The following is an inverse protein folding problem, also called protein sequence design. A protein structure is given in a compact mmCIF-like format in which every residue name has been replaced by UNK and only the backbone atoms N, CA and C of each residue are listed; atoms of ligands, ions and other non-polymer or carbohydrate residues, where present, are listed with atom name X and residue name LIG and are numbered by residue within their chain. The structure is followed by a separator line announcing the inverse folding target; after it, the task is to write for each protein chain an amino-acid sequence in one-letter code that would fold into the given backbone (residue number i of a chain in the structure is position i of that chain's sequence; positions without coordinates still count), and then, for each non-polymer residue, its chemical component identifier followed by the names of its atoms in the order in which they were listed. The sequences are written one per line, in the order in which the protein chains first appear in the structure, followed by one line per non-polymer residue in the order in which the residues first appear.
data_IF_221298836432
#
_entry.id   IF_221298836432
#
_cell.length_a   1.000
_cell.length_b   1.000
_cell.length_c   1.000
_cell.angle_alpha   90.00
_cell.angle_beta   90.00
_cell.angle_gamma   90.00
#
_symmetry.space_group_name_H-M   'P 1'
#
loop_
_entity.id
_entity.type
_entity.pdbx_description
1 polymer ?
#
# COMPACT_ATOMS: atom_id res chain seq x y z
N UNK A 1 -14.20 64.87 36.97
CA UNK A 1 -14.33 64.10 35.24
C UNK A 1 -15.19 64.05 34.30
N UNK A 2 -15.15 65.06 33.44
CA UNK A 2 -16.59 65.09 33.03
C UNK A 2 -17.27 64.19 31.65
N UNK A 3 -18.41 63.72 31.97
CA UNK A 3 -19.57 62.64 31.18
C UNK A 3 -19.15 62.54 29.95
N UNK A 4 -18.84 63.79 29.14
CA UNK A 4 -18.49 64.02 27.79
C UNK A 4 -17.28 63.42 26.95
N UNK A 5 -15.87 63.65 28.02
CA UNK A 5 -14.78 63.39 27.70
C UNK A 5 -14.71 61.66 27.83
N UNK A 6 -15.25 60.78 28.49
CA UNK A 6 -15.28 59.92 28.90
C UNK A 6 -15.93 59.00 27.78
N UNK A 7 -17.32 59.51 27.49
CA UNK A 7 -17.99 59.13 26.10
C UNK A 7 -16.89 59.36 24.71
N UNK A 8 -16.42 60.37 24.34
CA UNK A 8 -15.53 60.39 23.42
C UNK A 8 -14.62 59.72 23.69
N UNK A 9 -14.13 59.31 24.36
CA UNK A 9 -12.67 57.79 24.93
C UNK A 9 -13.46 56.86 24.26
N UNK A 10 -14.17 56.51 24.66
CA UNK A 10 -15.48 55.33 24.06
C UNK A 10 -15.17 55.04 22.62
N UNK A 11 -15.64 56.28 22.44
CA UNK A 11 -16.25 56.07 21.06
C UNK A 11 -14.99 55.87 19.99
N UNK A 12 -14.08 56.93 20.06
CA UNK A 12 -12.66 56.87 19.42
C UNK A 12 -12.36 55.58 19.87
N UNK A 13 -12.36 55.02 20.82
CA UNK A 13 -11.41 53.39 20.92
C UNK A 13 -12.43 52.41 20.54
N UNK A 14 -13.41 52.56 20.51
CA UNK A 14 -14.66 51.93 19.43
C UNK A 14 -14.32 51.55 17.96
N UNK A 15 -14.15 52.94 17.24
CA UNK A 15 -13.70 53.01 16.23
C UNK A 15 -12.03 52.20 15.85
N UNK A 16 -11.35 52.83 16.70
CA UNK A 16 -10.06 52.05 16.70
C UNK A 16 -9.83 50.55 16.82
N UNK A 17 -11.05 49.63 17.30
CA UNK A 17 -10.99 48.78 18.22
C UNK A 17 -11.69 48.06 16.24
N UNK A 18 -12.52 48.80 15.38
CA UNK A 18 -13.35 48.24 14.46
C UNK A 18 -12.23 48.43 13.31
N UNK A 19 -11.42 49.32 12.84
CA UNK A 19 -10.20 49.67 12.13
C UNK A 19 -9.00 48.66 12.56
N UNK A 20 -8.84 47.92 13.61
CA UNK A 20 -7.75 47.30 14.10
C UNK A 20 -8.47 45.47 13.63
N UNK A 21 -10.01 45.34 13.54
CA UNK A 21 -10.59 44.47 13.31
C UNK A 21 -10.28 44.00 11.69
N UNK A 22 -10.70 45.35 10.82
CA UNK A 22 -10.62 45.19 9.30
C UNK A 22 -8.84 44.77 9.06
N UNK A 23 -8.21 45.06 9.94
CA UNK A 23 -6.38 45.38 9.17
C UNK A 23 -6.44 43.69 9.94
N UNK A 24 -7.04 43.04 10.87
CA UNK A 24 -6.58 41.63 11.07
C UNK A 24 -7.31 41.11 10.11
N UNK A 25 -8.49 41.07 9.45
CA UNK A 25 -8.92 40.03 8.50
C UNK A 25 -8.77 40.79 7.00
N UNK A 26 -7.98 41.73 6.83
CA UNK A 26 -6.63 41.94 5.58
C UNK A 26 -5.46 41.12 5.87
N UNK A 27 -4.93 41.11 6.58
CA UNK A 27 -4.21 40.21 7.02
C UNK A 27 -3.97 38.78 7.22
N UNK A 28 -4.98 38.25 7.63
CA UNK A 28 -5.51 36.91 7.87
C UNK A 28 -5.61 36.29 6.71
N UNK A 29 -6.17 37.29 5.32
CA UNK A 29 -6.80 37.09 3.88
C UNK A 29 -4.95 37.02 3.55
N UNK A 30 -4.16 37.52 3.79
CA UNK A 30 -3.02 37.78 3.18
C UNK A 30 -2.27 36.74 2.89
N UNK A 31 -2.35 36.42 4.62
CA UNK A 31 -1.87 34.67 4.84
C UNK A 31 -2.18 33.67 4.04
N UNK A 32 -3.46 33.05 4.14
CA UNK A 32 -3.76 32.15 3.57
C UNK A 32 -3.37 32.36 2.00
N UNK A 33 -3.78 33.37 1.72
CA UNK A 33 -3.36 33.37 0.03
C UNK A 33 -1.83 33.32 -0.10
N UNK A 34 -0.56 33.63 0.82
CA UNK A 34 0.70 33.14 0.25
C UNK A 34 0.64 31.97 0.82
N UNK A 35 0.28 31.11 1.57
CA UNK A 35 0.42 29.87 2.36
C UNK A 35 -0.17 28.75 0.99
N UNK A 36 -1.46 29.03 0.55
CA UNK A 36 -1.59 28.57 -0.70
C UNK A 36 -0.57 28.59 -1.99
N UNK A 37 -0.10 29.55 -2.15
CA UNK A 37 0.77 29.70 -3.50
C UNK A 37 2.04 29.07 -3.27
N UNK A 38 2.59 28.85 -1.40
CA UNK A 38 3.89 28.32 -0.78
C UNK A 38 3.11 26.65 -1.33
N UNK A 39 1.75 26.16 -0.82
CA UNK A 39 1.53 24.87 -1.04
C UNK A 39 1.53 24.36 -2.46
N UNK A 40 1.30 25.54 -3.32
CA UNK A 40 1.41 24.80 -4.80
C UNK A 40 2.82 24.82 -5.44
N UNK A 41 3.41 25.92 -4.94
CA UNK A 41 5.10 25.38 -5.54
C UNK A 41 5.71 24.39 -4.85
N UNK A 42 5.54 24.12 -3.66
CA UNK A 42 5.59 23.08 -3.11
C UNK A 42 5.73 21.64 -3.75
N UNK A 43 4.05 21.63 -3.92
CA UNK A 43 3.95 20.69 -4.97
C UNK A 43 4.83 20.32 -5.99
N UNK A 44 4.71 21.13 -6.81
CA UNK A 44 5.72 21.67 -8.14
C UNK A 44 6.75 21.31 -7.95
N UNK A 45 7.71 21.22 -6.91
CA UNK A 45 9.52 21.14 -6.87
C UNK A 45 9.37 20.06 -6.06
N UNK A 46 8.51 19.12 -5.76
CA UNK A 46 8.48 17.69 -5.41
C UNK A 46 8.59 17.12 -6.87
N UNK A 47 7.19 17.57 -7.69
CA UNK A 47 7.22 17.02 -9.07
C UNK A 47 8.79 17.37 -9.83
N UNK A 48 9.21 18.27 -9.91
CA UNK A 48 10.72 18.44 -10.30
C UNK A 48 11.89 17.29 -9.22
N UNK A 49 11.82 17.86 -8.07
CA UNK A 49 12.96 16.65 -7.91
C UNK A 49 12.23 15.45 -8.25
N UNK A 50 11.18 15.18 -8.39
CA UNK A 50 10.93 13.31 -8.72
C UNK A 50 11.99 13.27 -10.23
N UNK A 51 11.53 14.38 -10.97
CA UNK A 51 12.31 14.55 -12.24
C UNK A 51 13.45 14.16 -12.56
N UNK A 52 14.73 14.58 -11.45
CA UNK A 52 15.57 14.45 -11.34
C UNK A 52 16.60 13.51 -10.64
N UNK A 53 15.44 12.91 -9.77
CA UNK A 53 16.07 11.57 -9.01
C UNK A 53 16.73 10.97 -9.60
N UNK A 54 17.57 10.06 -8.85
CA UNK A 54 18.60 9.07 -9.54
C UNK A 54 18.25 7.80 -10.19
N UNK A 55 17.01 7.84 -9.52
CA UNK A 55 16.36 6.65 -9.47
C UNK A 55 15.43 6.39 -10.69
N UNK A 56 15.14 7.80 -11.53
CA UNK A 56 14.78 7.87 -13.03
C UNK A 56 15.92 7.54 -14.48
N UNK A 57 17.40 7.83 -13.77
CA UNK A 57 18.08 7.81 -14.64
C UNK A 57 18.75 6.51 -14.68
N UNK A 58 18.24 5.18 -13.59
CA UNK A 58 18.75 3.91 -13.54
C UNK A 58 18.06 3.69 -14.87
N UNK A 59 18.83 2.99 -15.94
CA UNK A 59 18.75 1.18 -16.44
C UNK A 59 17.48 0.64 -15.88
N UNK A 60 16.34 0.06 -16.91
CA UNK A 60 15.93 -0.69 -16.56
C UNK A 60 15.89 -1.88 -16.37
N UNK A 61 17.24 -2.76 -16.47
CA UNK A 61 17.90 -3.41 -16.34
C UNK A 61 18.17 -3.32 -14.55
N UNK A 62 18.72 -2.51 -14.24
CA UNK A 62 19.30 -2.33 -12.78
C UNK A 62 18.26 -2.18 -12.05
N UNK A 63 17.08 -1.67 -12.34
CA UNK A 63 15.77 -1.69 -11.81
C UNK A 63 15.31 -3.23 -11.45
N UNK A 64 15.53 -3.79 -12.77
CA UNK A 64 14.85 -5.32 -12.75
C UNK A 64 15.71 -6.00 -11.60
N UNK A 65 16.43 -5.94 -11.56
CA UNK A 65 17.37 -6.62 -10.49
C UNK A 65 17.33 -6.11 -8.95
N UNK A 66 17.08 -5.05 -8.70
CA UNK A 66 16.60 -4.45 -7.72
C UNK A 66 15.39 -5.06 -7.19
N UNK A 67 14.49 -4.85 -8.25
CA UNK A 67 13.17 -5.60 -7.97
C UNK A 67 12.92 -6.89 -7.73
N UNK A 68 14.07 -7.60 -8.48
CA UNK A 68 14.10 -9.44 -7.89
C UNK A 68 14.63 -9.30 -6.56
N UNK A 69 15.53 -8.36 -6.22
CA UNK A 69 16.17 -8.80 -4.42
C UNK A 69 14.76 -8.22 -3.80
N UNK A 70 14.23 -7.21 -4.31
CA UNK A 70 12.99 -6.71 -3.27
C UNK A 70 11.79 -8.05 -2.75
N UNK A 71 11.76 -8.58 -4.31
CA UNK A 71 10.22 -9.62 -4.69
C UNK A 71 11.25 -11.28 -3.82
N UNK A 72 12.56 -11.06 -3.56
CA UNK A 72 13.15 -12.44 -3.03
C UNK A 72 12.18 -13.05 -2.48
N UNK A 73 11.65 -12.72 -1.49
CA UNK A 73 10.83 -13.61 -0.39
C UNK A 73 9.14 -13.73 -1.55
N UNK A 74 8.85 -15.40 -1.07
CA UNK A 74 7.35 -15.05 -1.55
C UNK A 74 6.72 -14.65 -0.92
N UNK A 75 5.57 -14.50 -2.14
CA UNK A 75 4.68 -12.98 -1.96
C UNK A 75 3.12 -13.76 -1.32
N UNK A 76 2.73 -13.05 -0.20
CA UNK A 76 2.00 -13.85 0.52
C UNK A 76 1.03 -13.56 0.92
N UNK A 77 0.02 -14.08 -0.20
CA UNK A 77 -1.40 -13.62 -0.80
C UNK A 77 -2.31 -13.57 -0.08
N UNK A 78 -2.47 -13.89 1.06
CA UNK A 78 -3.73 -13.87 2.49
C UNK A 78 -3.25 -13.09 2.95
N UNK A 79 -2.70 -11.98 3.56
CA UNK A 79 -2.66 -10.86 3.94
C UNK A 79 -3.06 -9.54 3.19
N UNK A 80 -3.11 -9.73 1.51
CA UNK A 80 -3.57 -8.73 0.90
C UNK A 80 -3.29 -7.12 0.98
N UNK A 81 -2.08 -6.92 1.81
CA UNK A 81 -1.43 -6.17 2.05
C UNK A 81 -0.59 -5.71 0.79
N UNK A 82 -0.86 -4.35 0.30
CA UNK A 82 -0.60 -3.74 -1.10
C UNK A 82 1.51 -2.91 -0.76
N UNK A 83 1.82 -4.50 0.34
CA UNK A 83 3.13 -4.04 1.13
C UNK A 83 3.84 -4.93 0.44
N UNK A 84 3.53 -6.17 -0.14
CA UNK A 84 4.15 -7.13 -0.62
C UNK A 84 4.60 -7.26 -2.38
N UNK A 85 5.92 -7.63 -2.25
CA UNK A 85 6.40 -7.58 -3.38
C UNK A 85 6.05 -7.14 -4.55
N UNK A 86 5.81 -7.41 -6.07
CA UNK A 86 5.63 -6.93 -7.22
C UNK A 86 4.33 -6.10 -6.66
N UNK A 87 3.51 -6.02 -6.07
CA UNK A 87 2.03 -4.75 -5.90
C UNK A 87 2.63 -3.53 -5.23
N UNK A 88 3.45 -4.08 -4.50
CA UNK A 88 4.38 -3.04 -3.29
C UNK A 88 5.41 -1.62 -4.33
N UNK A 89 6.08 -2.77 -5.50
CA UNK A 89 7.13 -2.09 -6.20
C UNK A 89 6.24 -1.12 -7.34
N UNK A 90 5.11 -1.56 -7.57
CA UNK A 90 4.45 -1.35 -8.66
C UNK A 90 3.80 0.06 -8.59
N UNK A 91 3.44 -0.10 -7.07
CA UNK A 91 2.86 1.40 -6.55
C UNK A 91 3.34 1.92 -6.58
N UNK A 92 4.51 2.52 -6.31
CA UNK A 92 5.83 3.62 -6.58
C UNK A 92 5.36 4.82 -7.43
N UNK A 93 5.66 4.60 -8.92
CA UNK A 93 5.33 5.30 -9.98
C UNK A 93 4.70 4.53 -11.06
N UNK A 94 4.55 4.98 -12.31
CA UNK A 94 4.06 4.39 -13.68
C UNK A 94 5.07 3.55 -14.65
N UNK A 95 6.15 4.58 -14.30
CA UNK A 95 7.59 3.69 -14.89
C UNK A 95 8.03 2.31 -14.26
N UNK A 96 7.79 2.60 -12.66
CA UNK A 96 8.21 1.42 -11.78
C UNK A 96 6.90 0.05 -12.06
N UNK A 97 6.00 0.35 -12.01
CA UNK A 97 4.70 -0.64 -12.38
C UNK A 97 4.68 -0.90 -13.66
N UNK A 98 5.54 -0.55 -14.95
CA UNK A 98 5.79 -0.59 -16.38
C UNK A 98 6.77 -1.73 -16.13
N UNK A 99 7.71 -1.85 -15.58
CA UNK A 99 8.61 -2.64 -15.45
C UNK A 99 8.29 -3.97 -14.95
N UNK A 100 7.47 -3.59 -13.61
CA UNK A 100 7.07 -4.73 -12.82
C UNK A 100 6.25 -5.48 -13.95
N UNK A 101 5.27 -4.79 -14.15
CA UNK A 101 3.93 -5.77 -15.24
C UNK A 101 5.00 -6.45 -16.59
N UNK A 102 6.14 -6.12 -17.01
CA UNK A 102 7.17 -6.45 -17.98
C UNK A 102 7.75 -7.64 -17.46
N UNK A 103 7.92 -8.09 -16.14
CA UNK A 103 9.30 -8.75 -15.92
C UNK A 103 8.15 -9.83 -15.48
N UNK A 104 8.00 -11.09 -15.40
CA UNK A 104 7.08 -12.29 -15.46
C UNK A 104 7.86 -12.82 -14.02
N UNK A 105 9.04 -12.83 -13.74
CA UNK A 105 9.71 -13.80 -12.52
C UNK A 105 9.55 -12.92 -11.36
N UNK A 106 9.07 -11.82 -11.31
CA UNK A 106 8.57 -11.18 -10.15
C UNK A 106 7.51 -11.88 -9.33
N UNK A 107 6.51 -12.09 -9.67
CA UNK A 107 5.00 -12.70 -10.08
C UNK A 107 5.15 -14.00 -9.84
N UNK A 108 6.48 -14.99 -9.82
CA UNK A 108 6.39 -16.37 -9.91
C UNK A 108 6.45 -17.00 -8.21
N UNK A 109 7.32 -16.04 -7.67
CA UNK A 109 7.43 -16.20 -6.17
C UNK A 109 5.79 -16.41 -5.41
N UNK A 110 5.09 -17.85 -4.79
CA UNK A 110 3.59 -17.18 -4.46
C UNK A 110 3.79 -17.93 -2.98
N UNK A 111 3.39 -17.26 -1.94
CA UNK A 111 2.99 -18.31 -0.73
C UNK A 111 1.93 -18.35 -0.30
N UNK A 112 1.12 -18.78 0.06
CA UNK A 112 -0.50 -19.56 0.41
C UNK A 112 -0.57 -19.76 1.01
N UNK A 113 -1.75 -19.73 1.99
CA UNK A 113 -2.23 -20.42 3.07
C UNK A 113 -3.57 -20.83 2.29
N UNK A 114 -3.86 -22.40 2.67
CA UNK A 114 -5.25 -23.35 2.47
C UNK A 114 -5.57 -23.83 3.74
N UNK A 115 -6.83 -24.22 3.59
CA UNK A 115 -7.76 -24.48 5.37
C UNK A 115 -8.06 -23.65 5.89
N UNK A 116 -8.08 -22.06 5.59
CA UNK A 116 -9.23 -20.97 6.56
C UNK A 116 -10.01 -20.67 5.34
N UNK A 117 -11.10 -19.96 5.76
CA UNK A 117 -12.08 -19.73 4.90
C UNK A 117 -11.79 -19.08 3.74
N UNK A 118 -11.93 -19.37 2.59
CA UNK A 118 -11.00 -18.70 1.46
C UNK A 118 -12.30 -17.06 0.97
N UNK A 119 -10.94 -16.32 1.50
CA UNK A 119 -11.24 -14.97 0.63
C UNK A 119 -11.45 -14.54 -0.45
N UNK A 120 -12.90 -14.31 -1.29
CA UNK A 120 -12.32 -13.93 -2.61
C UNK A 120 -11.44 -13.49 -2.74
N UNK A 121 -10.59 -12.60 -1.92
CA UNK A 121 -9.87 -11.51 -2.67
C UNK A 121 -8.41 -12.03 -3.02
N UNK A 122 -8.15 -12.92 -2.09
CA UNK A 122 -6.83 -14.20 -2.25
C UNK A 122 -7.11 -14.91 -4.11
N UNK A 123 -8.34 -15.22 -4.20
CA UNK A 123 -8.32 -16.00 -5.36
C UNK A 123 -8.15 -14.90 -6.47
N UNK A 124 -8.61 -14.01 -6.67
CA UNK A 124 -8.24 -12.56 -7.50
C UNK A 124 -6.91 -12.46 -7.64
N UNK A 125 -6.22 -12.45 -6.87
CA UNK A 125 -4.59 -11.98 -6.38
C UNK A 125 -3.95 -13.13 -6.80
N UNK A 126 -4.30 -14.40 -6.74
CA UNK A 126 -3.71 -15.80 -7.16
C UNK A 126 -3.41 -15.74 -8.71
N UNK A 127 -4.93 -15.55 -9.21
CA UNK A 127 -5.03 -15.38 -10.72
C UNK A 127 -4.26 -14.17 -11.04
N UNK A 128 -4.21 -13.25 -10.89
CA UNK A 128 -3.68 -11.94 -11.18
C UNK A 128 -1.84 -12.43 -11.22
N UNK A 129 -1.00 -13.10 -9.88
CA UNK A 129 0.27 -13.88 -10.35
C UNK A 129 0.14 -14.71 -11.15
N UNK A 130 -0.64 -15.76 -11.35
CA UNK A 130 -0.19 -16.94 -12.31
C UNK A 130 -0.55 -16.55 -13.77
N UNK A 131 -1.54 -15.35 -13.82
CA UNK A 131 -1.49 -14.13 -15.29
C UNK A 131 -0.15 -13.78 -15.43
N UNK A 132 0.70 -13.10 -14.60
CA UNK A 132 1.74 -12.47 -14.86
C UNK A 132 2.92 -12.81 -14.65
N UNK A 133 3.08 -13.88 -14.16
CA UNK A 133 3.82 -14.92 -14.45
C UNK A 133 4.38 -15.67 -15.33
N UNK A 134 3.54 -16.09 -16.07
CA UNK A 134 2.90 -16.55 -17.64
C UNK A 134 3.79 -17.61 -17.73
N UNK A 135 4.78 -18.12 -18.20
CA UNK A 135 5.76 -19.29 -18.32
C UNK A 135 7.04 -19.72 -17.78
N UNK A 136 7.27 -18.68 -16.85
CA UNK A 136 8.17 -18.54 -15.75
C UNK A 136 7.97 -19.80 -14.76
N UNK A 137 9.15 -20.47 -14.73
CA UNK A 137 8.99 -21.30 -13.67
C UNK A 137 8.20 -20.67 -12.21
N UNK A 138 7.94 -21.67 -11.47
CA UNK A 138 7.23 -21.35 -10.33
C UNK A 138 7.57 -21.38 -8.72
N UNK A 139 7.96 -20.65 -8.15
CA UNK A 139 8.44 -21.24 -6.31
C UNK A 139 6.92 -21.10 -5.16
N UNK A 140 6.37 -22.10 -4.77
CA UNK A 140 5.36 -22.45 -3.90
C UNK A 140 5.84 -22.80 -2.54
N UNK A 141 5.12 -21.64 -2.06
CA UNK A 141 4.88 -22.17 -0.16
C UNK A 141 3.28 -21.97 0.07
N UNK A 142 3.01 -23.47 -0.02
CA UNK A 142 1.90 -23.47 0.66
C UNK A 142 1.78 -23.75 2.02
N UNK A 143 0.93 -23.85 2.66
CA UNK A 143 0.78 -23.30 4.44
C UNK A 143 -0.23 -23.74 4.84
N UNK A 144 -0.71 -25.04 5.46
CA UNK A 144 -2.19 -25.66 5.31
C UNK A 144 -2.40 -25.79 7.07
N UNK A 145 -3.75 -24.82 6.94
CA UNK A 145 -4.46 -24.71 8.45
C UNK A 145 -5.83 -26.03 8.39
N UNK A 146 -5.66 -26.77 9.07
CA UNK A 146 -6.77 -27.58 9.78
C UNK A 146 -7.01 -27.80 11.15
N UNK A 147 -8.17 -27.40 10.94
CA UNK A 147 -9.41 -27.26 12.71
C UNK A 147 -9.78 -28.31 13.18
N UNK A 148 -10.33 -29.36 11.83
CA UNK A 148 -10.77 -30.25 12.30
C UNK A 148 -10.85 -31.28 11.36
N UNK A 149 -9.75 -31.64 10.64
CA UNK A 149 -9.68 -32.67 10.26
C UNK A 149 -10.46 -32.95 8.35
N UNK A 150 -11.12 -32.57 8.11
CA UNK A 150 -11.96 -32.08 6.94
C UNK A 150 -11.12 -31.27 6.01
N UNK A 151 -10.51 -31.83 4.95
CA UNK A 151 -9.46 -31.20 3.90
C UNK A 151 -11.04 -31.34 3.05
N UNK A 152 -11.98 -29.70 2.63
CA UNK A 152 -12.58 -29.19 1.62
C UNK A 152 -11.52 -29.03 0.34
N UNK A 153 -11.47 -29.52 -0.57
CA UNK A 153 -11.08 -28.72 -2.07
C UNK A 153 -10.82 -27.21 -1.65
N UNK A 154 -9.80 -27.35 -1.92
CA UNK A 154 -9.62 -25.41 -1.82
C UNK A 154 -9.10 -24.86 -3.03
N UNK A 155 -10.39 -24.18 -3.34
CA UNK A 155 -10.44 -23.79 -5.05
C UNK A 155 -8.59 -22.90 -5.41
N UNK A 156 -7.99 -22.07 -4.40
CA UNK A 156 -6.39 -21.47 -3.80
C UNK A 156 -5.89 -22.79 -4.69
N UNK A 157 -5.84 -23.75 -4.03
CA UNK A 157 -4.90 -24.92 -3.95
C UNK A 157 -4.94 -25.60 -5.94
N UNK A 158 -6.34 -25.74 -6.12
CA UNK A 158 -6.58 -26.58 -7.48
C UNK A 158 -6.28 -25.24 -8.32
N UNK A 159 -6.36 -23.94 -8.10
CA UNK A 159 -5.60 -23.32 -9.56
C UNK A 159 -4.31 -23.49 -9.19
N UNK A 160 -3.38 -23.68 -8.15
CA UNK A 160 -1.93 -23.19 -8.31
C UNK A 160 -1.96 -24.64 -8.79
N UNK A 161 -2.40 -26.22 -8.50
CA UNK A 161 -2.25 -27.33 -9.13
C UNK A 161 -2.37 -27.63 -10.41
N UNK A 162 -3.36 -26.72 -11.35
CA UNK A 162 -3.14 -26.72 -12.48
C UNK A 162 -2.09 -26.42 -13.41
N UNK A 163 -1.27 -25.42 -12.66
CA UNK A 163 0.25 -24.78 -13.01
C UNK A 163 1.85 -25.75 -12.71
N UNK A 164 1.09 -26.59 -12.31
CA UNK A 164 2.18 -27.90 -11.86
C UNK A 164 3.35 -28.41 -12.85
N UNK A 165 2.77 -28.37 -14.01
CA UNK A 165 3.89 -28.53 -15.13
C UNK A 165 4.98 -27.74 -15.15
N UNK A 166 4.97 -26.82 -14.78
CA UNK A 166 6.15 -25.34 -14.44
C UNK A 166 6.58 -25.35 -13.22
N UNK A 167 6.32 -25.99 -12.02
CA UNK A 167 6.97 -25.82 -10.75
C UNK A 167 8.14 -26.11 -10.84
N UNK A 168 9.27 -25.08 -10.03
CA UNK A 168 10.52 -26.03 -9.62
C UNK A 168 10.56 -25.74 -8.31
N UNK A 169 9.88 -25.55 -7.15
CA UNK A 169 10.07 -25.41 -5.93
C UNK A 169 8.68 -25.70 -5.41
N UNK A 170 8.23 -26.34 -4.37
CA UNK A 170 7.08 -26.58 -3.55
C UNK A 170 7.53 -26.62 -2.20
N UNK A 171 7.60 -26.23 -1.30
CA UNK A 171 7.59 -26.16 0.02
C UNK A 171 5.77 -26.65 0.62
N UNK A 172 5.54 -27.61 1.41
CA UNK A 172 4.02 -27.58 2.29
C UNK A 172 4.61 -27.84 4.03
N UNK A 173 3.76 -26.58 4.15
CA UNK A 173 4.33 -26.68 5.79
C UNK A 173 2.72 -26.98 6.31
N UNK A 174 2.72 -27.27 7.33
CA UNK A 174 1.48 -28.15 7.98
C UNK A 174 1.69 -27.36 9.53
N UNK A 175 0.33 -26.69 10.32
CA UNK A 175 0.09 -26.44 11.50
C UNK A 175 -0.57 -27.08 12.24
N UNK A 176 -0.64 -28.27 12.82
CA UNK A 176 -1.85 -29.12 13.34
C UNK A 176 -2.05 -28.06 14.72
N UNK A 177 -3.00 -27.58 14.99
CA UNK A 177 -3.13 -26.72 16.23
C UNK A 177 -3.93 -28.00 16.85
N UNK A 178 -3.26 -28.25 18.18
CA UNK A 178 -4.11 -29.54 18.92
C UNK A 178 -5.85 -29.28 19.16
N UNK A 179 -6.47 -30.18 18.28
CA UNK A 179 -8.17 -29.96 19.00
C UNK A 179 -7.89 -29.61 20.13
N UNK A 180 -8.39 -28.49 20.67
CA UNK A 180 -8.81 -28.14 22.52
C UNK A 180 -10.11 -29.23 22.70
N UNK A 181 -9.27 -30.24 23.21
CA UNK A 181 -10.18 -31.15 23.63
C UNK A 181 -11.16 -30.42 24.94
N UNK A 182 -12.42 -30.42 24.45
CA UNK A 182 -13.47 -29.47 25.12
C UNK A 182 -13.88 -31.11 26.33
N UNK A 183 -12.76 -30.94 27.57
CA UNK A 183 -13.21 -31.82 28.62
C UNK A 183 -14.36 -30.49 29.03
N UNK A 184 -15.23 -31.64 28.77
CA UNK A 184 -16.87 -31.21 29.64
C UNK A 184 -16.98 -31.50 31.19
N UNK A 185 -16.92 -30.36 31.69
CA UNK A 185 -17.28 -29.94 32.81
C UNK A 185 -18.96 -29.51 32.96
N UNK A 186 -19.19 -30.82 33.08
CA UNK A 186 -20.90 -31.15 33.97
C UNK A 186 -21.38 -31.98 33.68
#
# INVERSE_FOLDING_TARGET
MNYSKVQQVLRDGEKDTEDYATEIAKLQSRIISIQQKKDRLEVHLRAYASLIAPVRRLPDDVLREVFKYDCSEPCKLFLLRIRDGPLKVGAVCSHWRSIVVSTPSLWSRISLRVGLEPFSSTCHVLQLFLDRSKQVALELVVNFFCSDGIFQEDPAFRAIASEAHRWTKLSVHGSLYPVSSKTSWY
#
